data_IF_630522500689
#
_entry.id   IF_630522500689
#
_cell.length_a   1.000
_cell.length_b   1.000
_cell.length_c   1.000
_cell.angle_alpha   90.00
_cell.angle_beta   90.00
_cell.angle_gamma   90.00
#
_symmetry.space_group_name_H-M   'P 1'
#
loop_
_entity.id
_entity.type
_entity.pdbx_description
1 polymer ?
#
# COMPACT_ATOMS: atom_id res chain seq x y z
N UNK A 1 -0.79 8.94 -16.11
CA UNK A 1 0.87 8.66 -16.37
C UNK A 1 0.69 6.90 -16.36
N UNK A 2 -0.67 6.16 -15.91
CA UNK A 2 0.53 4.35 -16.28
C UNK A 2 0.04 4.44 -17.70
N UNK A 3 -0.64 5.08 -18.75
CA UNK A 3 -0.24 5.14 -20.20
C UNK A 3 0.75 5.65 -21.11
N UNK A 4 1.06 6.20 -20.54
CA UNK A 4 3.08 6.67 -20.82
C UNK A 4 3.53 5.54 -20.67
N UNK A 5 3.87 5.12 -19.16
CA UNK A 5 4.48 4.24 -18.93
C UNK A 5 4.76 2.86 -19.61
N UNK A 6 3.42 2.50 -19.83
CA UNK A 6 3.46 1.00 -20.76
C UNK A 6 3.60 1.49 -21.87
N UNK A 7 3.16 2.68 -22.81
CA UNK A 7 3.83 2.63 -23.88
C UNK A 7 5.56 2.66 -23.79
N UNK A 8 5.88 3.22 -23.22
CA UNK A 8 7.52 3.52 -23.19
C UNK A 8 8.14 2.31 -22.64
N UNK A 9 8.03 1.28 -21.61
CA UNK A 9 8.32 0.09 -21.42
C UNK A 9 8.03 -1.29 -22.52
N UNK A 10 7.19 -0.57 -23.50
CA UNK A 10 6.87 -1.87 -24.43
C UNK A 10 7.79 -1.03 -25.74
N UNK A 11 7.87 0.05 -25.94
CA UNK A 11 8.81 1.00 -27.16
C UNK A 11 10.70 0.50 -26.50
N UNK A 12 10.73 0.46 -25.56
CA UNK A 12 11.85 0.09 -24.97
C UNK A 12 12.39 -0.50 -23.60
N UNK A 13 11.42 -2.13 -23.78
CA UNK A 13 12.32 -2.62 -22.73
C UNK A 13 13.53 -2.88 -21.99
N UNK A 14 14.41 -2.18 -22.42
CA UNK A 14 15.74 -2.43 -21.66
C UNK A 14 15.80 -1.40 -20.82
N UNK A 15 14.70 -0.22 -20.42
CA UNK A 15 14.49 0.78 -19.52
C UNK A 15 13.58 0.05 -18.11
N UNK A 16 13.56 -1.05 -18.39
CA UNK A 16 12.79 -2.04 -16.70
C UNK A 16 13.98 -3.20 -16.69
N UNK A 17 14.40 -2.66 -15.22
CA UNK A 17 15.18 -3.49 -15.02
C UNK A 17 15.35 -4.33 -13.69
N UNK A 18 14.96 -5.25 -13.51
CA UNK A 18 14.74 -6.22 -11.94
C UNK A 18 15.58 -5.50 -11.30
N UNK A 19 14.97 -5.08 -10.06
CA UNK A 19 15.42 -4.66 -8.75
C UNK A 19 16.01 -5.94 -7.76
N UNK A 20 17.39 -5.37 -7.40
CA UNK A 20 17.97 -6.85 -6.54
C UNK A 20 17.41 -6.36 -5.17
N UNK A 21 17.09 -6.77 -3.86
CA UNK A 21 16.64 -6.68 -2.74
C UNK A 21 17.58 -7.22 -1.83
N UNK A 22 18.35 -6.37 -1.14
CA UNK A 22 18.75 -7.39 0.09
C UNK A 22 18.33 -7.70 1.03
N UNK A 23 18.43 -8.99 1.88
CA UNK A 23 17.77 -9.55 2.84
C UNK A 23 18.11 -9.42 3.99
N UNK A 24 17.71 -9.09 4.77
CA UNK A 24 18.17 -9.12 6.45
C UNK A 24 18.91 -10.02 6.67
N UNK A 25 19.58 -9.88 7.39
CA UNK A 25 20.64 -10.77 8.11
C UNK A 25 20.28 -11.48 9.41
N UNK A 26 20.34 -13.07 9.66
CA UNK A 26 19.87 -13.31 11.13
C UNK A 26 20.69 -13.66 12.14
N UNK A 27 20.61 -13.74 13.34
CA UNK A 27 21.64 -13.72 14.07
C UNK A 27 20.61 -14.65 15.03
N UNK A 28 21.24 -15.36 16.00
CA UNK A 28 20.81 -16.51 17.18
C UNK A 28 20.80 -15.03 18.52
N UNK A 29 19.37 -14.94 18.95
CA UNK A 29 19.43 -13.88 19.90
C UNK A 29 19.89 -14.68 21.21
N UNK A 30 20.03 -13.95 22.36
CA UNK A 30 20.25 -14.45 24.18
C UNK A 30 19.33 -15.47 24.29
N UNK A 31 18.04 -15.24 23.75
CA UNK A 31 16.94 -16.51 23.89
C UNK A 31 16.83 -17.55 23.26
N UNK A 32 17.91 -17.93 21.72
CA UNK A 32 18.10 -19.04 21.41
C UNK A 32 17.03 -18.96 20.02
N UNK A 33 16.29 -17.57 19.70
CA UNK A 33 15.35 -17.51 18.71
C UNK A 33 16.09 -16.20 17.58
N UNK A 34 15.83 -16.33 16.76
CA UNK A 34 16.33 -15.75 15.49
C UNK A 34 15.66 -14.16 15.58
N UNK A 35 16.83 -13.09 15.60
CA UNK A 35 16.93 -11.91 14.96
C UNK A 35 17.04 -11.39 14.09
N UNK A 36 16.14 -10.62 13.20
CA UNK A 36 16.79 -9.72 12.39
C UNK A 36 17.63 -8.50 12.50
N UNK A 37 18.72 -8.89 11.54
CA UNK A 37 19.44 -7.61 11.66
C UNK A 37 19.13 -6.62 10.57
N UNK A 38 18.91 -5.45 11.09
CA UNK A 38 18.75 -4.36 10.12
C UNK A 38 19.60 -4.38 8.77
N UNK A 39 18.55 -3.89 7.84
CA UNK A 39 19.99 -3.80 6.45
C UNK A 39 20.55 -2.34 6.70
N UNK A 40 21.70 -2.33 6.44
CA UNK A 40 22.98 -0.75 6.56
C UNK A 40 22.68 -0.37 5.24
N UNK A 41 21.68 0.98 5.29
CA UNK A 41 21.26 1.48 4.40
C UNK A 41 22.51 2.30 3.77
N UNK A 42 23.46 2.54 4.65
CA UNK A 42 24.87 3.33 4.60
C UNK A 42 25.70 2.57 3.39
N UNK A 43 25.56 1.17 3.15
CA UNK A 43 26.14 0.55 2.24
C UNK A 43 26.07 1.08 0.78
N UNK A 44 26.94 0.85 0.09
CA UNK A 44 26.46 0.83 -1.56
C UNK A 44 25.03 0.40 -1.90
N UNK A 45 24.37 0.27 -3.01
CA UNK A 45 23.54 0.18 -3.33
C UNK A 45 23.66 -1.37 -3.95
N UNK A 46 22.36 -2.14 -3.77
CA UNK A 46 23.02 -3.54 -4.26
C UNK A 46 22.47 -3.52 -5.75
N UNK A 47 21.77 -2.80 -6.13
CA UNK A 47 21.47 -2.23 -7.70
C UNK A 47 22.66 -1.93 -9.06
N UNK A 48 23.89 -1.12 -8.09
CA UNK A 48 24.96 -0.65 -8.87
C UNK A 48 25.16 1.20 -8.90
N UNK A 49 23.72 1.33 -8.87
CA UNK A 49 23.12 2.52 -9.00
C UNK A 49 23.14 3.35 -7.55
N UNK A 50 23.48 4.88 -7.61
CA UNK A 50 23.32 5.46 -6.03
C UNK A 50 22.74 6.41 -6.61
N UNK A 51 21.26 7.23 -5.69
CA UNK A 51 20.28 8.11 -6.02
C UNK A 51 20.49 9.08 -4.94
N UNK A 52 20.45 10.27 -4.85
CA UNK A 52 20.77 11.64 -4.08
C UNK A 52 19.16 11.54 -3.26
N UNK A 53 17.89 11.27 -3.89
CA UNK A 53 16.90 11.96 -3.58
C UNK A 53 15.77 10.51 -4.21
N UNK A 54 14.70 10.45 -2.74
CA UNK A 54 13.50 9.72 -3.24
C UNK A 54 12.15 10.69 -2.74
N UNK A 55 11.64 10.34 -3.80
CA UNK A 55 10.03 11.11 -3.62
C UNK A 55 8.87 10.12 -3.49
N UNK A 56 8.13 9.62 -2.36
CA UNK A 56 7.14 8.94 -2.38
C UNK A 56 5.51 9.76 -2.35
N UNK A 57 4.85 9.53 -3.25
CA UNK A 57 3.70 9.75 -3.00
C UNK A 57 3.00 8.29 -2.10
N UNK A 58 3.04 8.99 -0.95
CA UNK A 58 2.59 7.83 0.47
C UNK A 58 0.92 7.35 -0.16
N UNK A 59 0.12 8.01 -0.65
CA UNK A 59 -1.34 7.51 -0.87
C UNK A 59 -0.90 6.17 -2.29
N UNK A 60 -0.37 6.29 -2.90
CA UNK A 60 0.50 5.13 -3.97
C UNK A 60 0.68 3.61 -2.95
N UNK A 61 0.89 4.14 -1.89
CA UNK A 61 1.93 2.91 -0.69
C UNK A 61 0.61 2.73 0.36
N UNK A 62 0.01 3.88 0.46
CA UNK A 62 -1.52 2.95 1.83
C UNK A 62 -2.54 2.19 1.01
N UNK A 63 -3.12 2.69 -0.09
CA UNK A 63 -4.01 2.24 -0.68
C UNK A 63 -3.56 0.21 -0.88
N UNK A 64 -2.03 0.26 -1.40
CA UNK A 64 -1.70 -1.46 -1.22
C UNK A 64 -1.73 -2.11 -0.31
N UNK A 65 -1.30 -1.07 0.86
CA UNK A 65 -0.90 -1.88 2.33
C UNK A 65 -2.43 -1.83 2.71
N UNK A 66 -3.29 -1.19 2.72
CA UNK A 66 -4.80 -1.27 3.32
C UNK A 66 -6.15 -2.20 2.65
N UNK A 67 -5.14 -2.27 1.35
CA UNK A 67 -6.34 -3.41 0.56
C UNK A 67 -5.01 -4.26 0.02
N UNK A 68 -4.53 -4.83 0.73
CA UNK A 68 -3.45 -6.40 -0.31
C UNK A 68 -4.47 -7.07 -1.05
N UNK A 69 -3.55 -7.33 -2.34
CA UNK A 69 -4.16 -8.83 -3.04
C UNK A 69 -3.75 -9.65 -2.64
N UNK A 70 -4.89 -10.37 -2.71
CA UNK A 70 -4.56 -11.79 -2.60
C UNK A 70 -4.31 -11.90 -0.97
N UNK A 71 -4.46 -11.09 -0.31
CA UNK A 71 -3.97 -11.37 1.48
C UNK A 71 -5.28 -10.91 2.23
N UNK A 72 -5.46 -11.19 3.11
CA UNK A 72 -6.74 -10.52 3.90
C UNK A 72 -6.37 -9.10 4.45
N UNK A 73 -6.91 -8.08 4.58
CA UNK A 73 -6.98 -6.98 5.13
C UNK A 73 -6.13 -6.57 6.38
N UNK A 74 -5.70 -5.69 7.07
CA UNK A 74 -5.45 -5.58 8.56
C UNK A 74 -6.64 -5.52 9.51
N UNK A 75 -6.33 -5.97 9.99
CA UNK A 75 -7.99 -6.10 10.98
C UNK A 75 -7.91 -4.43 11.54
N UNK A 76 -7.29 -3.66 11.95
CA UNK A 76 -7.30 -2.53 12.88
C UNK A 76 -5.76 -1.70 11.74
N UNK A 77 -6.53 -0.09 12.32
CA UNK A 77 -6.02 1.08 11.74
C UNK A 77 -4.51 1.05 11.68
N UNK A 78 -4.23 0.82 13.16
CA UNK A 78 -2.83 0.54 13.54
C UNK A 78 -2.05 -0.63 12.87
N UNK A 79 -2.57 -1.48 12.28
CA UNK A 79 -1.83 -2.74 11.75
C UNK A 79 -1.65 -2.23 10.10
N UNK A 80 -2.75 -1.74 9.69
CA UNK A 80 -2.44 -0.58 8.49
C UNK A 80 -1.33 0.10 8.48
N UNK A 81 -0.79 1.03 9.70
CA UNK A 81 0.58 1.71 9.87
C UNK A 81 1.63 0.91 10.02
N UNK A 82 1.65 -0.12 10.54
CA UNK A 82 2.86 -0.78 10.67
C UNK A 82 2.94 -1.45 9.18
N UNK A 83 1.80 -2.10 8.53
CA UNK A 83 2.56 -2.14 7.34
C UNK A 83 2.51 -1.26 6.31
N UNK A 84 2.33 0.12 6.48
CA UNK A 84 3.11 1.42 5.36
C UNK A 84 4.20 1.36 6.06
N UNK A 85 4.58 1.14 7.49
CA UNK A 85 6.14 1.38 7.60
C UNK A 85 7.10 0.00 7.17
N UNK A 86 6.68 -0.72 7.54
CA UNK A 86 7.28 -1.89 6.46
C UNK A 86 7.31 -2.10 4.80
N UNK A 87 6.59 -1.46 4.14
CA UNK A 87 6.43 -0.99 2.65
C UNK A 87 7.45 0.41 2.47
N UNK A 88 7.63 1.46 3.55
CA UNK A 88 8.16 2.27 3.10
C UNK A 88 9.87 2.22 3.37
N UNK A 89 10.16 1.12 4.43
CA UNK A 89 11.36 1.16 4.75
C UNK A 89 11.84 -0.34 3.49
N UNK A 90 10.91 -0.84 3.15
CA UNK A 90 11.64 -1.72 1.84
C UNK A 90 11.79 -1.11 0.80
N UNK A 91 10.92 0.15 0.47
CA UNK A 91 11.76 1.01 -0.62
C UNK A 91 12.88 1.85 -0.07
N UNK A 92 12.96 2.13 0.76
CA UNK A 92 13.90 3.26 1.37
C UNK A 92 14.62 2.16 1.09
N UNK A 93 15.30 0.95 2.17
CA UNK A 93 16.21 -0.38 1.70
C UNK A 93 16.42 -0.33 0.00
N UNK A 94 15.82 -0.37 -0.60
CA UNK A 94 16.47 -0.77 -2.05
C UNK A 94 16.55 0.53 -2.78
N UNK A 95 15.95 1.67 -2.84
CA UNK A 95 16.74 2.97 -3.13
C UNK A 95 18.09 3.79 -2.29
N UNK A 96 17.81 3.80 -1.19
CA UNK A 96 19.14 4.03 -0.35
C UNK A 96 19.07 5.84 -0.79
N UNK A 97 18.46 6.87 -0.37
CA UNK A 97 18.68 7.87 -0.70
C UNK A 97 19.73 8.67 -0.02
N UNK A 98 20.61 9.36 -0.59
CA UNK A 98 21.67 9.97 -0.07
C UNK A 98 21.73 11.14 0.39
N UNK A 99 20.80 11.80 -0.02
CA UNK A 99 20.86 13.33 0.38
C UNK A 99 19.32 13.74 0.64
N UNK A 100 18.45 13.12 0.40
CA UNK A 100 16.76 13.77 0.69
C UNK A 100 16.00 12.99 0.54
N UNK A 101 14.73 12.25 1.34
CA UNK A 101 13.65 11.69 1.45
C UNK A 101 12.74 12.93 1.32
N UNK A 102 11.66 12.70 0.49
CA UNK A 102 10.00 13.12 0.40
C UNK A 102 9.44 12.39 0.54
N UNK A 103 7.84 12.20 1.65
CA UNK A 103 7.03 11.90 1.60
C UNK A 103 5.83 13.27 1.56
N UNK A 104 5.06 12.53 0.60
CA UNK A 104 3.79 13.37 0.12
C UNK A 104 2.88 12.42 0.39
N UNK A 105 1.96 13.57 1.17
CA UNK A 105 0.30 12.83 1.54
C UNK A 105 -0.57 14.12 0.67
N UNK A 106 -1.38 13.08 0.32
CA UNK A 106 -3.22 14.18 -0.67
C UNK A 106 -3.41 15.19 0.02
N UNK A 107 -3.10 16.14 -0.23
CA UNK A 107 -3.74 16.87 0.55
C UNK A 107 -5.24 17.56 -0.16
N UNK A 108 -5.99 18.77 0.03
CA UNK A 108 -7.50 19.12 -0.30
C UNK A 108 -7.13 19.34 -2.34
N UNK A 109 -8.06 18.79 -2.81
CA UNK A 109 -7.32 18.86 -4.37
C UNK A 109 -8.96 20.62 -4.48
N UNK A 110 -7.52 20.93 -5.56
CA UNK A 110 -8.28 22.58 -6.30
C UNK A 110 -9.56 21.53 -6.69
N UNK A 111 -10.99 23.30 -6.71
CA UNK A 111 -12.07 22.98 -6.89
C UNK A 111 -12.59 22.08 -8.02
N UNK A 112 -11.74 22.08 -9.49
CA UNK A 112 -11.60 21.32 -10.23
C UNK A 112 -11.87 20.21 -10.44
N UNK A 113 -10.63 19.86 -9.47
CA UNK A 113 -10.84 17.85 -9.19
C UNK A 113 -11.71 17.49 -8.69
N UNK A 114 -11.78 18.22 -7.82
CA UNK A 114 -13.01 17.99 -6.66
C UNK A 114 -14.35 17.44 -7.07
N UNK A 115 -14.74 17.86 -8.13
CA UNK A 115 -16.35 17.71 -8.79
C UNK A 115 -15.09 15.60 -9.51
N UNK A 116 -14.60 15.90 -10.25
CA UNK A 116 -13.91 14.78 -10.70
C UNK A 116 -13.61 13.67 -9.61
N UNK A 117 -12.97 14.24 -8.70
CA UNK A 117 -13.36 13.14 -7.40
C UNK A 117 -14.73 12.80 -7.11
N UNK A 118 -15.52 13.42 -6.84
CA UNK A 118 -16.80 13.09 -5.97
C UNK A 118 -17.33 12.19 -7.18
N UNK A 119 -17.17 12.28 -8.27
CA UNK A 119 -17.83 11.84 -9.27
C UNK A 119 -17.58 10.19 -8.98
N UNK A 120 -16.17 9.87 -9.32
CA UNK A 120 -15.53 9.11 -9.17
C UNK A 120 -15.77 8.33 -7.91
N UNK A 121 -15.59 8.79 -6.88
CA UNK A 121 -16.29 8.18 -5.63
C UNK A 121 -17.51 7.51 -5.35
N UNK A 122 -18.22 8.60 -6.25
CA UNK A 122 -20.22 7.98 -6.33
C UNK A 122 -20.34 6.82 -7.50
N UNK A 123 -19.68 6.35 -8.50
CA UNK A 123 -19.20 5.10 -8.96
C UNK A 123 -18.52 4.13 -8.36
N UNK A 124 -17.40 4.20 -7.77
CA UNK A 124 -16.95 3.15 -7.19
C UNK A 124 -17.90 2.89 -5.85
N UNK A 125 -18.56 3.44 -5.10
CA UNK A 125 -19.29 3.51 -3.91
C UNK A 125 -20.41 2.56 -4.51
N UNK A 126 -21.31 2.88 -5.63
CA UNK A 126 -22.33 2.17 -6.71
C UNK A 126 -21.64 1.00 -6.88
N UNK A 127 -20.80 1.12 -7.65
CA UNK A 127 -20.57 -0.56 -8.27
C UNK A 127 -20.22 -1.33 -7.12
N UNK A 128 -19.43 -1.03 -5.94
CA UNK A 128 -19.74 -1.93 -4.81
C UNK A 128 -20.13 -2.31 -4.12
N UNK A 129 -21.78 -1.75 -4.32
CA UNK A 129 -23.23 -2.01 -3.55
C UNK A 129 -23.57 -3.11 -4.30
N UNK A 130 -23.53 -2.61 -5.90
CA UNK A 130 -24.04 -3.74 -6.91
C UNK A 130 -23.14 -5.28 -6.84
N UNK A 131 -22.00 -4.96 -6.79
CA UNK A 131 -21.02 -6.44 -6.30
C UNK A 131 -21.55 -7.00 -4.96
N UNK A 132 -21.89 -6.21 -3.91
CA UNK A 132 -22.34 -7.02 -2.78
C UNK A 132 -23.62 -7.36 -3.29
N UNK A 133 -24.28 -6.91 -3.59
CA UNK A 133 -26.05 -7.77 -3.94
C UNK A 133 -25.81 -8.71 -5.00
N UNK A 134 -24.93 -8.51 -5.66
CA UNK A 134 -24.29 -9.89 -6.56
C UNK A 134 -24.17 -11.10 -6.06
N UNK A 135 -22.89 -10.64 -5.17
CA UNK A 135 -22.35 -11.77 -3.76
C UNK A 135 -23.56 -12.72 -2.97
N UNK A 136 -24.53 -11.38 -2.54
CA UNK A 136 -25.62 -11.56 -1.47
C UNK A 136 -26.57 -13.14 -2.33
N UNK A 137 -27.04 -12.59 -3.92
CA UNK A 137 -28.15 -13.40 -4.41
C UNK A 137 -27.24 -14.89 -5.16
N UNK A 138 -25.80 -14.54 -4.90
CA UNK A 138 -25.33 -15.91 -5.32
C UNK A 138 -25.12 -16.88 -4.09
N UNK A 139 -24.68 -16.37 -2.78
CA UNK A 139 -24.82 -16.94 -1.96
C UNK A 139 -26.03 -17.52 -1.82
N UNK A 140 -26.96 -16.64 -1.73
CA UNK A 140 -28.98 -17.42 -1.68
C UNK A 140 -28.55 -18.56 -2.92
N UNK A 141 -28.08 -18.47 -3.79
CA UNK A 141 -28.83 -19.63 -4.93
C UNK A 141 -27.64 -21.27 -4.32
N UNK A 142 -26.57 -20.57 -4.05
CA UNK A 142 -25.61 -21.54 -3.52
C UNK A 142 -26.61 -22.39 -1.96
N UNK A 143 -26.93 -22.08 -1.46
CA UNK A 143 -27.75 -22.49 -0.13
C UNK A 143 -29.25 -22.60 -0.72
N UNK A 144 -29.79 -22.46 -1.55
CA UNK A 144 -30.87 -22.99 -2.13
C UNK A 144 -30.10 -24.36 -2.98
N UNK A 145 -29.40 -24.16 -3.47
CA UNK A 145 -28.82 -25.71 -4.44
C UNK A 145 -28.17 -26.96 -3.49
N UNK A 146 -28.02 -26.55 -2.22
CA UNK A 146 -27.41 -27.52 -0.91
C UNK A 146 -25.95 -27.29 -1.21
N UNK A 147 -25.17 -26.70 -1.66
CA UNK A 147 -23.89 -26.64 -2.11
C UNK A 147 -22.98 -25.34 -0.72
N UNK A 148 -23.80 -25.03 0.47
CA UNK A 148 -23.45 -24.40 1.47
C UNK A 148 -21.85 -25.28 1.85
N UNK A 149 -20.89 -24.64 1.45
CA UNK A 149 -19.53 -24.88 1.97
C UNK A 149 -19.47 -23.95 2.92
N UNK A 150 -18.53 -23.96 3.92
CA UNK A 150 -18.22 -23.15 5.45
C UNK A 150 -18.60 -21.69 5.00
N UNK A 151 -19.35 -21.15 5.40
CA UNK A 151 -19.77 -19.69 5.42
C UNK A 151 -18.18 -18.71 5.88
N UNK A 152 -18.57 -18.41 4.14
CA UNK A 152 -17.51 -17.47 4.23
C UNK A 152 -17.68 -16.39 4.52
N UNK A 153 -17.64 -15.69 5.83
CA UNK A 153 -18.59 -14.54 6.30
C UNK A 153 -18.04 -13.37 5.37
N UNK A 154 -18.95 -12.83 5.04
CA UNK A 154 -19.10 -11.65 4.35
C UNK A 154 -18.23 -10.76 5.23
N UNK A 155 -16.79 -10.22 4.74
CA UNK A 155 -15.72 -9.82 5.60
C UNK A 155 -15.77 -8.67 5.19
N UNK A 156 -16.81 -7.55 5.81
CA UNK A 156 -17.06 -6.27 5.81
C UNK A 156 -15.81 -5.53 4.86
N UNK A 157 -15.74 -5.15 4.32
CA UNK A 157 -14.91 -4.02 3.54
C UNK A 157 -14.10 -3.17 4.19
N UNK A 158 -13.25 -2.87 4.83
CA UNK A 158 -13.00 -1.45 5.23
C UNK A 158 -12.91 -0.80 3.83
N UNK A 159 -14.03 0.52 4.27
CA UNK A 159 -13.81 1.87 3.26
C UNK A 159 -13.31 2.60 3.01
N UNK A 160 -12.17 2.24 1.11
CA UNK A 160 -11.12 2.99 1.06
C UNK A 160 -11.37 4.74 0.73
N UNK A 161 -12.20 5.11 1.00
CA UNK A 161 -12.88 6.23 1.17
C UNK A 161 -12.33 6.84 2.22
N UNK A 162 -12.02 6.33 3.00
CA UNK A 162 -11.28 7.20 4.51
C UNK A 162 -10.04 7.71 4.00
N UNK A 163 -9.00 7.47 2.87
CA UNK A 163 -8.07 7.98 2.74
C UNK A 163 -8.09 8.54 1.49
N UNK A 164 -9.07 9.69 2.64
CA UNK A 164 -9.54 11.22 1.76
C UNK A 164 -8.61 11.92 3.32
N UNK A 165 -8.34 13.24 2.27
CA UNK A 165 -7.71 14.74 3.33
C UNK A 165 -9.23 15.01 3.88
N UNK A 166 -8.46 15.21 4.98
CA UNK A 166 -9.33 15.80 6.41
C UNK A 166 -10.03 14.58 7.80
N UNK A 167 -9.72 13.23 7.14
CA UNK A 167 -10.44 12.13 7.72
C UNK A 167 -9.94 11.86 9.04
N UNK A 168 -9.75 11.64 9.93
CA UNK A 168 -9.29 10.85 11.60
C UNK A 168 -8.27 9.82 10.91
N UNK A 169 -7.95 8.86 9.96
CA UNK A 169 -7.25 8.20 9.09
C UNK A 169 -6.00 9.19 8.57
N UNK A 170 -6.47 9.88 8.28
CA UNK A 170 -4.85 10.81 7.62
C UNK A 170 -4.61 11.57 8.36
N UNK A 171 -4.76 11.70 9.37
CA UNK A 171 -4.71 12.66 10.18
C UNK A 171 -3.62 11.64 11.89
N UNK A 172 -4.32 10.54 11.52
CA UNK A 172 -3.48 9.12 12.45
C UNK A 172 -2.08 9.01 11.39
N UNK A 173 -2.17 8.53 9.99
CA UNK A 173 -1.42 7.99 8.97
C UNK A 173 0.09 9.14 9.03
N UNK A 174 -0.66 11.16 9.46
CA UNK A 174 0.37 11.78 9.25
C UNK A 174 1.30 12.49 11.07
N UNK A 175 0.22 11.88 11.47
CA UNK A 175 0.83 11.29 13.13
C UNK A 175 2.11 10.16 13.20
N UNK A 176 1.50 9.51 12.41
CA UNK A 176 2.19 8.14 12.10
C UNK A 176 4.06 8.29 11.75
N UNK A 177 3.56 8.69 10.42
CA UNK A 177 5.14 8.92 9.45
C UNK A 177 5.80 10.08 10.08
N UNK A 178 5.56 10.69 10.91
CA UNK A 178 6.29 11.53 11.97
C UNK A 178 6.54 11.18 12.91
N UNK A 179 6.14 9.96 13.37
CA UNK A 179 6.74 9.11 14.58
C UNK A 179 8.18 8.40 14.08
N UNK A 180 7.49 7.92 13.04
CA UNK A 180 8.21 6.58 11.81
C UNK A 180 9.92 7.88 11.88
N UNK A 181 9.51 8.80 11.04
CA UNK A 181 10.86 10.13 10.91
C UNK A 181 11.88 10.30 12.12
N UNK A 182 11.06 10.22 13.47
CA UNK A 182 11.81 10.66 14.69
C UNK A 182 12.59 9.43 14.63
N UNK A 183 12.24 8.24 14.77
CA UNK A 183 13.18 6.95 15.30
C UNK A 183 13.33 6.32 13.99
#
# INVERSE_FOLDING_TARGET
>A
MPALFRWLSKKYPKIVQSVEEEEPGHMPGPDGHMVDIPIDISRPNPNGEEYDCLYLDMNGIVHPCTHPEGKPPPETEEDMMVEVFKYTDRVINMIRPRKFLMLAIDGVAPRAKMNQQRSRRFRSAQDAKILHEQREQELEERKKKGLAGEEEAIQKSWDSNVITPGTPFMDLLASSLRYWIAH
#
